data_IF_365657414917
#
_entry.id   IF_365657414917
#
_cell.length_a   1.000
_cell.length_b   1.000
_cell.length_c   1.000
_cell.angle_alpha   90.00
_cell.angle_beta   90.00
_cell.angle_gamma   90.00
#
_symmetry.space_group_name_H-M   'P 1'
#
loop_
_entity.id
_entity.type
_entity.pdbx_description
1 polymer ?
#
# COMPACT_ATOMS: atom_id res chain seq x y z
N UNK A 1 -4.52 19.07 -58.83
CA UNK A 1 -3.54 19.77 -57.70
C UNK A 1 -4.60 20.50 -56.74
N UNK A 2 -6.08 21.03 -57.23
CA UNK A 2 -6.85 21.29 -55.92
C UNK A 2 -6.88 20.85 -54.91
N UNK A 3 -7.03 19.42 -54.88
CA UNK A 3 -7.57 18.12 -54.25
C UNK A 3 -6.14 17.14 -53.48
N UNK A 4 -4.99 18.12 -53.83
CA UNK A 4 -3.96 17.99 -53.16
C UNK A 4 -3.45 19.01 -52.00
N UNK A 5 -3.78 19.90 -52.31
CA UNK A 5 -3.57 21.09 -51.20
C UNK A 5 -4.92 21.07 -49.94
N UNK A 6 -6.42 20.43 -50.15
CA UNK A 6 -7.03 20.47 -49.25
C UNK A 6 -6.86 19.46 -48.23
N UNK A 7 -6.52 18.42 -49.04
CA UNK A 7 -5.87 17.24 -48.21
C UNK A 7 -5.03 17.27 -46.75
N UNK A 8 -3.96 18.42 -47.78
CA UNK A 8 -2.88 19.07 -46.62
C UNK A 8 -3.11 20.08 -45.65
N UNK A 9 -4.10 20.66 -45.55
CA UNK A 9 -4.51 21.64 -44.90
C UNK A 9 -5.76 20.87 -44.02
N UNK A 10 -6.54 19.65 -44.25
CA UNK A 10 -6.97 19.30 -43.59
C UNK A 10 -6.18 18.34 -42.19
N UNK A 11 -5.19 18.16 -42.84
CA UNK A 11 -3.89 17.01 -42.16
C UNK A 11 -3.20 18.11 -41.15
N UNK A 12 -2.77 19.45 -41.67
CA UNK A 12 -2.49 20.31 -40.69
C UNK A 12 -3.46 20.91 -39.51
N UNK A 13 -4.48 21.30 -39.99
CA UNK A 13 -5.65 21.34 -38.88
C UNK A 13 -5.54 20.73 -37.86
N UNK A 14 -6.04 19.11 -38.15
CA UNK A 14 -5.73 17.49 -37.43
C UNK A 14 -4.83 17.65 -36.68
N UNK A 15 -3.54 18.14 -37.52
CA UNK A 15 -2.17 18.31 -36.31
C UNK A 15 -2.02 19.10 -35.37
N UNK A 16 -2.46 20.13 -35.72
CA UNK A 16 -2.74 21.48 -34.82
C UNK A 16 -3.79 21.22 -34.03
N UNK A 17 -4.97 20.57 -34.00
CA UNK A 17 -5.90 19.69 -33.10
C UNK A 17 -4.85 19.21 -31.88
N UNK A 18 -4.34 18.17 -32.24
CA UNK A 18 -3.43 16.75 -31.74
C UNK A 18 -2.58 17.53 -30.82
N UNK A 19 -2.14 18.93 -31.36
CA UNK A 19 -1.08 19.70 -30.45
C UNK A 19 -1.98 20.44 -29.11
N UNK A 20 -2.59 21.01 -29.80
CA UNK A 20 -3.50 22.08 -28.87
C UNK A 20 -4.53 20.85 -27.31
N UNK A 21 -4.61 19.79 -28.03
CA UNK A 21 -4.91 18.31 -26.95
C UNK A 21 -3.70 18.25 -26.17
N UNK A 22 -2.94 17.84 -26.65
CA UNK A 22 -1.72 17.74 -26.01
C UNK A 22 -1.08 18.52 -24.80
N UNK A 23 -0.93 19.40 -25.29
CA UNK A 23 -0.41 20.51 -24.60
C UNK A 23 -1.73 21.28 -23.52
N UNK A 24 -3.06 20.85 -23.47
CA UNK A 24 -3.81 21.09 -22.98
C UNK A 24 -3.96 19.92 -21.53
N UNK A 25 -3.42 18.78 -22.28
CA UNK A 25 -3.23 17.35 -21.59
C UNK A 25 -1.65 17.88 -20.20
N UNK A 26 -0.74 18.30 -20.91
CA UNK A 26 0.17 18.45 -20.10
C UNK A 26 0.24 19.79 -19.48
N UNK A 27 -0.18 20.63 -19.58
CA UNK A 27 -0.75 21.86 -18.34
C UNK A 27 -1.69 21.10 -17.79
N UNK A 28 -2.46 20.51 -17.68
CA UNK A 28 -3.45 19.50 -16.86
C UNK A 28 -2.81 19.16 -15.68
N UNK A 29 -1.62 17.76 -16.01
CA UNK A 29 -0.84 17.61 -15.60
C UNK A 29 0.12 18.04 -14.68
N UNK A 30 1.16 18.88 -15.60
CA UNK A 30 1.74 19.80 -14.55
C UNK A 30 0.84 20.71 -13.95
N UNK A 31 -0.25 21.74 -14.00
CA UNK A 31 -0.81 22.07 -12.72
C UNK A 31 -1.73 20.49 -11.34
N UNK A 32 -1.24 19.82 -11.69
CA UNK A 32 -1.87 18.19 -10.75
C UNK A 32 -0.41 17.82 -10.22
N UNK A 33 0.77 18.42 -11.08
CA UNK A 33 1.93 18.01 -10.14
C UNK A 33 2.10 19.19 -8.85
N UNK A 34 1.98 20.25 -9.58
CA UNK A 34 2.01 21.76 -8.26
C UNK A 34 0.90 21.65 -7.29
N UNK A 35 0.28 20.88 -7.42
CA UNK A 35 -1.11 20.92 -6.37
C UNK A 35 -0.67 19.76 -5.71
N UNK A 36 -0.20 18.76 -6.25
CA UNK A 36 0.48 17.39 -5.02
C UNK A 36 1.55 17.78 -4.69
N UNK A 37 3.10 18.46 -5.14
CA UNK A 37 4.01 18.93 -4.78
C UNK A 37 3.54 20.10 -3.08
N UNK A 38 2.38 20.61 -3.71
CA UNK A 38 1.92 21.68 -2.69
C UNK A 38 1.27 21.44 -1.39
N UNK A 39 0.46 20.05 -1.52
CA UNK A 39 -0.49 19.39 -0.28
C UNK A 39 0.33 17.65 -0.16
N UNK A 40 1.60 17.61 -0.22
CA UNK A 40 2.62 17.07 0.15
C UNK A 40 2.61 17.27 1.38
N UNK A 41 2.41 16.22 2.33
CA UNK A 41 2.54 16.37 3.95
C UNK A 41 4.09 16.76 4.32
N UNK A 42 5.03 16.23 3.61
CA UNK A 42 6.54 16.89 3.71
C UNK A 42 6.27 18.25 3.58
N UNK A 43 6.08 18.80 2.56
CA UNK A 43 6.29 20.15 2.05
C UNK A 43 5.17 21.02 2.84
N UNK A 44 4.40 20.79 2.90
CA UNK A 44 3.00 21.52 4.42
C UNK A 44 4.37 21.32 5.41
N UNK A 45 4.69 20.37 6.48
CA UNK A 45 4.78 20.66 7.33
C UNK A 45 6.71 21.47 7.19
N UNK A 46 7.10 20.99 5.97
CA UNK A 46 8.74 22.16 6.13
C UNK A 46 8.15 23.28 5.90
N UNK A 47 7.03 23.95 5.25
CA UNK A 47 6.69 25.57 5.15
C UNK A 47 6.43 25.84 6.87
N UNK A 48 5.58 24.50 7.28
CA UNK A 48 5.15 25.09 8.83
C UNK A 48 6.25 25.44 9.51
N UNK A 49 7.19 24.60 9.31
CA UNK A 49 8.42 24.70 9.87
C UNK A 49 9.44 25.82 9.52
N UNK A 50 8.82 26.91 8.85
CA UNK A 50 9.65 27.98 8.27
C UNK A 50 10.42 28.04 7.34
N UNK A 51 10.35 26.80 6.56
CA UNK A 51 10.68 26.84 5.16
C UNK A 51 12.12 26.91 5.01
N UNK A 52 12.96 26.95 4.07
CA UNK A 52 14.24 26.84 4.17
C UNK A 52 14.75 27.76 5.21
N UNK A 53 14.59 29.31 5.35
CA UNK A 53 14.93 29.90 6.52
C UNK A 53 14.90 29.50 8.14
N UNK A 54 14.06 28.85 8.12
CA UNK A 54 14.02 28.25 9.50
C UNK A 54 15.10 27.51 10.51
N UNK A 55 15.13 27.87 11.70
CA UNK A 55 15.95 27.54 12.54
C UNK A 55 16.66 26.25 12.62
N UNK A 56 15.99 25.45 12.10
CA UNK A 56 15.86 24.02 12.15
C UNK A 56 16.17 23.48 11.02
N UNK A 57 17.34 22.36 10.84
CA UNK A 57 18.25 21.78 9.53
C UNK A 57 16.81 20.47 9.44
N UNK A 58 17.04 20.25 7.89
CA UNK A 58 15.70 19.62 7.43
C UNK A 58 16.18 17.89 8.18
N UNK A 59 17.01 17.47 8.63
CA UNK A 59 16.67 16.32 9.46
C UNK A 59 15.83 16.57 10.39
N UNK A 60 16.53 17.70 11.59
CA UNK A 60 15.62 18.22 12.90
C UNK A 60 13.98 18.19 12.21
N UNK A 61 13.74 18.91 11.05
CA UNK A 61 12.11 19.15 10.63
C UNK A 61 11.43 17.91 10.84
N UNK A 62 12.54 16.90 9.77
CA UNK A 62 11.44 15.75 9.79
C UNK A 62 11.55 14.93 10.96
N UNK A 63 12.81 14.90 11.85
CA UNK A 63 12.47 14.21 13.22
C UNK A 63 11.31 14.89 14.11
N UNK A 64 10.56 16.31 14.19
CA UNK A 64 9.31 16.87 14.44
C UNK A 64 8.10 16.56 13.80
N UNK A 65 8.43 16.26 12.73
CA UNK A 65 7.09 15.90 12.12
C UNK A 65 6.34 14.52 12.59
N UNK A 66 7.64 13.48 12.58
CA UNK A 66 7.49 12.22 12.62
C UNK A 66 6.70 12.21 14.45
N UNK A 67 7.64 13.00 15.14
CA UNK A 67 7.19 12.91 16.37
C UNK A 67 5.66 13.40 16.58
N UNK A 68 5.45 14.47 15.85
CA UNK A 68 3.97 15.23 15.62
C UNK A 68 2.69 13.89 15.63
N UNK A 69 3.63 13.47 14.36
CA UNK A 69 2.54 12.23 14.52
C UNK A 69 1.83 11.26 14.87
N UNK A 70 3.09 10.71 15.86
CA UNK A 70 3.37 9.15 16.51
C UNK A 70 4.15 9.24 17.94
N UNK A 71 4.50 10.29 18.07
CA UNK A 71 4.89 10.37 19.77
C UNK A 71 4.19 10.55 20.76
N UNK A 72 4.72 10.24 22.15
CA UNK A 72 3.33 10.59 23.26
C UNK A 72 3.44 12.07 22.97
N UNK A 73 2.46 12.54 22.92
CA UNK A 73 1.58 14.11 23.50
C UNK A 73 2.33 14.69 24.53
N UNK A 74 3.14 13.81 25.73
CA UNK A 74 3.76 14.57 26.85
C UNK A 74 5.43 14.82 26.34
N UNK A 75 5.92 14.13 25.31
CA UNK A 75 7.19 14.02 25.17
C UNK A 75 7.60 15.79 24.61
N UNK A 76 8.47 15.91 25.46
CA UNK A 76 9.25 17.44 25.22
C UNK A 76 10.24 17.23 24.10
N UNK A 77 9.44 18.17 23.11
CA UNK A 77 10.09 18.68 22.05
C UNK A 77 10.79 20.26 21.79
N UNK A 78 11.99 20.49 20.86
CA UNK A 78 12.25 21.45 20.57
C UNK A 78 11.98 21.90 19.18
N UNK A 79 11.26 22.76 18.53
CA UNK A 79 10.76 23.55 17.97
C UNK A 79 11.87 24.41 17.15
N UNK A 80 13.31 24.67 17.75
CA UNK A 80 14.06 25.65 16.94
C UNK A 80 14.13 27.15 17.74
N UNK A 81 13.00 27.02 18.58
CA UNK A 81 13.18 28.50 19.34
C UNK A 81 12.89 27.94 20.76
N UNK A 82 11.83 26.91 21.36
CA UNK A 82 12.16 26.44 22.89
C UNK A 82 11.74 25.04 22.79
N UNK A 83 11.89 24.63 24.14
CA UNK A 83 11.23 23.19 24.38
C UNK A 83 9.95 23.25 24.38
N UNK A 84 8.73 22.42 24.54
CA UNK A 84 7.50 22.79 24.74
C UNK A 84 7.20 20.99 24.65
N UNK A 85 6.07 20.96 25.30
CA UNK A 85 5.17 19.87 25.01
C UNK A 85 4.79 19.33 23.52
N UNK A 86 4.99 18.60 23.03
CA UNK A 86 4.94 17.57 21.94
C UNK A 86 3.42 18.15 21.43
N UNK A 87 2.35 18.18 22.27
CA UNK A 87 0.65 18.75 22.38
C UNK A 87 0.57 20.06 22.20
N UNK A 88 1.73 20.78 22.21
CA UNK A 88 1.37 21.79 22.32
C UNK A 88 2.38 22.09 21.11
N UNK A 89 3.19 21.92 20.55
CA UNK A 89 3.68 21.59 19.17
C UNK A 89 2.78 21.54 18.15
N UNK A 90 2.12 19.80 18.45
CA UNK A 90 1.35 19.91 17.48
C UNK A 90 0.15 21.06 17.18
N UNK A 91 -0.43 21.64 18.46
CA UNK A 91 -1.30 22.66 18.57
C UNK A 91 -0.84 23.85 17.71
N UNK A 92 0.45 24.14 17.82
CA UNK A 92 0.77 25.50 16.91
C UNK A 92 1.10 25.08 15.59
N UNK A 93 1.67 23.83 15.03
CA UNK A 93 1.87 23.31 13.93
C UNK A 93 0.16 23.05 13.28
N UNK A 94 -0.71 22.77 14.09
CA UNK A 94 -2.20 22.86 13.56
C UNK A 94 -2.70 24.04 13.40
N UNK A 95 -2.24 25.47 13.87
CA UNK A 95 -2.45 26.41 13.73
C UNK A 95 -1.94 27.29 12.60
N UNK A 96 -0.55 26.69 12.20
CA UNK A 96 0.61 26.85 11.06
C UNK A 96 0.04 26.47 9.64
N UNK A 97 -0.89 24.90 9.93
CA UNK A 97 -0.96 24.16 8.81
C UNK A 97 -2.92 24.59 9.41
N UNK A 98 -3.59 24.54 7.92
CA UNK A 98 -5.22 24.25 8.25
C UNK A 98 -5.27 23.26 9.16
N UNK A 99 -6.29 22.85 10.06
CA UNK A 99 -5.82 22.08 11.54
C UNK A 99 -6.38 20.26 10.62
N UNK A 100 -6.85 20.13 10.03
CA UNK A 100 -7.46 19.10 9.28
C UNK A 100 -6.92 18.41 7.92
N UNK A 101 -5.66 19.31 7.69
CA UNK A 101 -5.36 18.98 6.70
C UNK A 101 -3.88 18.14 6.24
N UNK A 102 -3.10 18.06 7.22
CA UNK A 102 -1.98 17.39 7.75
C UNK A 102 -2.22 15.87 7.89
N UNK A 103 -2.78 15.51 8.89
CA UNK A 103 -3.64 13.87 9.08
C UNK A 103 -3.64 13.40 7.49
N UNK A 104 -5.04 14.61 7.15
CA UNK A 104 -5.54 14.00 6.31
C UNK A 104 -4.69 13.61 4.89
N UNK A 105 -3.61 14.48 4.46
CA UNK A 105 -2.88 14.41 3.11
C UNK A 105 -1.80 13.14 3.42
N UNK A 106 -1.55 12.95 4.37
CA UNK A 106 -0.73 12.19 5.20
C UNK A 106 -1.67 10.39 4.95
N UNK A 107 -2.73 9.89 5.28
CA UNK A 107 -3.03 9.62 5.17
C UNK A 107 -3.80 8.96 3.67
N UNK A 108 -4.22 10.23 2.53
CA UNK A 108 -4.28 10.26 0.95
C UNK A 108 -3.19 9.59 0.40
N UNK A 109 -1.94 10.14 1.00
CA UNK A 109 -0.99 10.03 0.52
C UNK A 109 0.00 8.19 0.86
N UNK A 110 -0.24 7.89 2.07
CA UNK A 110 -0.20 6.38 2.14
C UNK A 110 -1.33 5.68 1.46
N UNK A 111 -2.59 5.85 1.35
CA UNK A 111 -3.58 5.34 0.91
C UNK A 111 -2.90 5.14 -0.60
N UNK A 112 -2.97 6.29 -1.33
CA UNK A 112 -2.42 6.31 -2.91
C UNK A 112 -1.69 5.82 -3.17
N UNK A 113 -0.15 5.49 -2.68
CA UNK A 113 1.13 4.61 -3.06
C UNK A 113 0.39 2.96 -2.48
N UNK A 114 0.24 2.80 -1.76
CA UNK A 114 -0.32 1.55 -1.75
C UNK A 114 -1.32 1.03 -2.31
N UNK A 115 -2.26 1.63 -2.67
CA UNK A 115 -3.11 1.35 -3.50
C UNK A 115 -2.99 1.31 -4.85
N UNK A 116 -2.38 0.56 -5.79
CA UNK A 116 -1.79 0.74 -6.96
C UNK A 116 -2.47 0.93 -7.83
N UNK A 117 -3.47 1.45 -8.04
CA UNK A 117 -5.05 1.77 -8.45
C UNK A 117 -5.55 2.38 -7.95
N UNK A 118 -6.85 2.22 -7.58
CA UNK A 118 -7.93 3.68 -6.77
C UNK A 118 -8.29 2.59 -5.67
N UNK A 119 -9.00 3.15 -4.91
CA UNK A 119 -9.97 2.16 -3.78
C UNK A 119 -10.50 1.24 -4.04
N UNK A 120 -11.63 1.51 -4.76
CA UNK A 120 -12.50 0.82 -5.14
C UNK A 120 -12.07 -0.02 -6.44
N UNK A 121 -10.74 -0.18 -7.36
CA UNK A 121 -10.62 -1.26 -8.04
C UNK A 121 -9.60 -2.22 -7.40
N UNK A 122 -8.69 -1.54 -6.37
CA UNK A 122 -8.37 -2.66 -5.25
C UNK A 122 -9.31 -3.40 -4.47
N UNK A 123 -10.32 -2.80 -4.14
CA UNK A 123 -10.90 -3.79 -3.09
C UNK A 123 -11.95 -4.96 -4.75
N UNK A 124 -12.20 -4.05 -5.84
CA UNK A 124 -12.74 -5.55 -7.10
C UNK A 124 -11.67 -6.46 -7.25
N UNK A 125 -10.44 -5.69 -7.13
CA UNK A 125 -9.32 -6.52 -7.11
C UNK A 125 -9.01 -7.68 -6.56
N UNK A 126 -9.31 -7.75 -5.23
CA UNK A 126 -9.56 -8.50 -4.22
C UNK A 126 -10.92 -9.56 -3.89
N UNK A 127 -11.83 -9.19 -4.47
CA UNK A 127 -12.85 -9.92 -4.90
C UNK A 127 -12.42 -10.91 -5.69
N UNK A 128 -12.14 -10.89 -7.01
CA UNK A 128 -11.65 -11.12 -7.99
C UNK A 128 -10.56 -12.27 -7.69
N UNK A 129 -9.44 -11.85 -6.96
CA UNK A 129 -8.10 -12.39 -6.72
C UNK A 129 -9.04 -13.39 -5.78
N UNK A 130 -9.80 -13.06 -4.54
CA UNK A 130 -10.67 -13.95 -3.79
C UNK A 130 -11.36 -15.45 -4.01
N UNK A 131 -12.56 -14.88 -5.48
CA UNK A 131 -12.89 -15.82 -5.80
C UNK A 131 -12.00 -16.87 -6.62
N UNK A 132 -10.92 -16.49 -7.44
CA UNK A 132 -10.08 -17.17 -8.32
C UNK A 132 -9.44 -18.65 -7.47
N UNK A 133 -8.97 -17.93 -5.87
CA UNK A 133 -8.39 -18.71 -4.87
C UNK A 133 -8.84 -19.61 -4.52
N UNK A 134 -10.28 -19.31 -4.02
CA UNK A 134 -11.04 -20.33 -3.58
C UNK A 134 -11.44 -21.17 -4.69
N UNK A 135 -11.95 -20.70 -5.93
CA UNK A 135 -11.71 -22.33 -7.18
C UNK A 135 -10.89 -22.67 -6.95
N UNK A 136 -9.88 -22.32 -7.59
CA UNK A 136 -8.38 -23.19 -8.21
C UNK A 136 -8.01 -24.00 -7.12
N UNK A 137 -7.81 -23.85 -5.26
CA UNK A 137 -7.58 -24.74 -4.42
C UNK A 137 -8.78 -25.48 -4.17
N UNK A 138 -9.92 -25.23 -5.07
CA UNK A 138 -10.90 -26.79 -4.91
C UNK A 138 -11.00 -27.09 -5.90
N UNK A 139 -10.64 -27.17 -7.03
CA UNK A 139 -11.25 -27.46 -8.91
C UNK A 139 -10.66 -28.86 -9.15
N UNK A 140 -9.89 -29.52 -8.48
CA UNK A 140 -9.29 -31.29 -7.80
C UNK A 140 -8.52 -31.73 -7.23
N UNK A 141 -7.40 -30.77 -7.41
CA UNK A 141 -6.05 -31.40 -7.11
C UNK A 141 -5.23 -29.60 -6.62
N UNK A 142 -4.84 -29.73 -5.64
CA UNK A 142 -3.70 -28.37 -5.08
C UNK A 142 -2.48 -28.37 -5.95
N UNK A 143 -2.46 -27.70 -6.84
CA UNK A 143 -1.12 -27.46 -7.66
C UNK A 143 0.11 -26.38 -6.68
N UNK A 144 1.42 -26.62 -6.87
CA UNK A 144 1.75 -25.40 -6.35
C UNK A 144 1.86 -24.24 -6.59
N UNK A 145 1.49 -24.05 -7.74
CA UNK A 145 0.83 -22.70 -8.23
C UNK A 145 0.05 -22.28 -7.49
N UNK A 146 -1.09 -22.82 -7.15
CA UNK A 146 -3.10 -22.15 -6.63
C UNK A 146 -2.34 -22.01 -4.72
N UNK A 147 -1.18 -22.58 -4.69
CA UNK A 147 -0.81 -22.67 -3.17
C UNK A 147 0.02 -21.46 -3.08
N UNK A 148 1.17 -21.11 -3.94
CA UNK A 148 1.52 -19.77 -4.25
C UNK A 148 0.96 -19.00 -3.91
N UNK A 149 -0.55 -18.84 -5.00
CA UNK A 149 -1.63 -17.48 -5.61
C UNK A 149 -2.20 -17.65 -4.05
N UNK A 150 -2.85 -18.17 -3.24
CA UNK A 150 -3.18 -18.19 -1.84
C UNK A 150 -1.99 -17.47 -0.87
N UNK A 151 -1.11 -18.02 -0.92
CA UNK A 151 0.09 -17.44 0.13
C UNK A 151 0.53 -15.93 0.01
N UNK A 152 0.18 -15.38 -1.77
CA UNK A 152 0.60 -14.13 -1.61
C UNK A 152 -0.36 -13.44 -1.66
N UNK A 153 -1.79 -13.56 -1.82
CA UNK A 153 -2.65 -13.13 -1.00
C UNK A 153 -2.91 -13.04 -0.11
N UNK A 154 -2.58 -13.96 0.97
CA UNK A 154 -2.68 -13.89 2.53
C UNK A 154 -1.40 -12.98 3.18
N UNK A 155 -0.25 -12.88 2.45
CA UNK A 155 0.57 -11.93 2.92
C UNK A 155 0.51 -10.42 2.64
N UNK A 156 -0.09 -10.45 1.46
CA UNK A 156 -0.63 -9.08 1.00
C UNK A 156 -1.88 -8.16 1.95
N UNK A 157 -2.74 -9.18 2.12
CA UNK A 157 -3.65 -9.07 2.69
C UNK A 157 -3.55 -8.14 3.89
N UNK A 158 -2.70 -9.06 4.72
CA UNK A 158 -2.16 -8.83 6.36
C UNK A 158 -1.03 -7.45 6.45
N UNK A 159 -0.69 -7.49 5.48
CA UNK A 159 0.39 -5.82 5.07
C UNK A 159 -0.56 -5.07 5.08
N UNK A 160 -1.00 -4.92 3.96
CA UNK A 160 -2.69 -4.44 3.63
C UNK A 160 -3.63 -3.71 4.84
N UNK A 161 -3.73 -4.76 5.87
CA UNK A 161 -4.91 -4.23 6.51
C UNK A 161 -4.14 -3.19 7.73
N UNK A 162 -2.86 -3.72 7.97
CA UNK A 162 -1.51 -2.69 8.71
C UNK A 162 -1.47 -1.33 8.05
N UNK A 163 -1.85 -1.28 7.11
CA UNK A 163 -1.71 0.13 6.62
C UNK A 163 -2.87 0.95 6.13
N UNK A 164 -4.22 0.01 6.06
CA UNK A 164 -5.50 0.59 6.19
C UNK A 164 -6.11 0.89 7.63
N UNK A 165 -5.43 0.06 8.19
CA UNK A 165 -5.99 0.93 9.98
C UNK A 165 -4.77 1.96 10.32
N UNK A 166 -3.57 2.36 9.89
CA UNK A 166 -2.76 3.42 10.03
C UNK A 166 -3.66 4.64 9.07
N UNK A 167 -4.15 3.97 8.10
CA UNK A 167 -5.36 5.43 6.84
C UNK A 167 -6.29 6.23 8.21
N UNK A 168 -6.86 5.02 8.83
CA UNK A 168 -8.01 5.01 9.58
C UNK A 168 -7.77 5.87 10.64
N UNK A 169 -6.90 5.15 11.63
CA UNK A 169 -6.33 6.29 12.69
C UNK A 169 -6.41 7.66 12.28
N UNK A 170 -5.20 7.75 11.06
CA UNK A 170 -4.84 8.98 10.48
C UNK A 170 -6.28 10.45 10.29
N UNK A 171 -7.02 9.66 9.18
CA UNK A 171 -8.37 10.03 9.15
C UNK A 171 -9.04 10.42 10.61
N UNK A 172 -9.29 9.16 11.57
CA UNK A 172 -9.77 9.47 12.59
C UNK A 172 -9.56 11.32 13.43
N UNK A 173 -8.56 10.79 13.34
CA UNK A 173 -7.74 12.01 14.03
C UNK A 173 -8.03 13.49 13.07
N UNK A 174 -7.83 13.76 11.90
CA UNK A 174 -8.43 14.58 10.91
C UNK A 174 -9.54 14.64 10.97
N UNK A 175 -10.88 13.83 11.74
CA UNK A 175 -12.02 14.35 12.21
C UNK A 175 -11.91 15.12 13.16
N UNK A 176 -11.55 14.66 14.19
CA UNK A 176 -11.35 14.91 15.56
C UNK A 176 -11.07 16.80 15.49
N UNK A 177 -10.00 16.82 14.27
CA UNK A 177 -9.74 18.20 13.85
C UNK A 177 -10.78 19.10 13.40
N UNK A 178 -11.86 18.67 12.74
CA UNK A 178 -12.50 19.20 12.02
C UNK A 178 -12.56 19.06 10.29
N UNK A 179 -12.17 18.31 10.28
CA UNK A 179 -11.90 17.42 8.74
C UNK A 179 -13.57 16.60 8.20
N UNK A 180 -14.46 17.41 7.46
CA UNK A 180 -15.48 16.44 7.07
C UNK A 180 -15.24 15.89 6.34
N UNK A 181 -14.08 15.96 5.19
CA UNK A 181 -13.99 15.03 3.64
C UNK A 181 -12.94 13.64 4.59
N UNK A 182 -12.78 13.91 5.45
CA UNK A 182 -11.52 12.97 6.55
C UNK A 182 -13.08 11.57 6.47
N UNK A 183 -14.30 11.99 7.30
CA UNK A 183 -15.38 11.22 7.52
C UNK A 183 -15.80 10.03 6.17
N UNK A 184 -15.57 10.78 4.94
CA UNK A 184 -15.94 10.01 3.92
C UNK A 184 -15.08 8.50 3.33
N UNK A 185 -14.08 9.58 3.64
CA UNK A 185 -13.00 8.40 3.48
C UNK A 185 -12.73 7.17 4.61
N UNK A 186 -12.67 7.82 5.80
CA UNK A 186 -12.74 6.73 7.02
C UNK A 186 -14.05 5.60 6.72
N UNK A 187 -15.40 6.29 6.07
CA UNK A 187 -16.40 5.14 6.40
C UNK A 187 -15.96 4.13 4.84
N UNK A 188 -15.33 5.08 4.20
CA UNK A 188 -14.72 3.85 2.45
C UNK A 188 -13.59 3.30 3.01
N UNK A 189 -12.43 3.01 3.94
CA UNK A 189 -11.73 2.75 3.99
C UNK A 189 -12.12 1.45 5.10
N UNK A 190 -13.23 1.82 6.21
CA UNK A 190 -13.48 0.86 7.77
C UNK A 190 -14.26 0.14 6.33
N UNK A 191 -15.09 0.12 5.45
CA UNK A 191 -15.73 -0.95 4.72
C UNK A 191 -14.63 -1.57 3.68
N UNK A 192 -13.85 -1.18 3.23
CA UNK A 192 -12.88 -1.92 2.41
C UNK A 192 -12.06 -2.79 3.70
N UNK A 193 -11.56 -2.39 4.38
CA UNK A 193 -10.93 -3.37 5.65
C UNK A 193 -11.60 -4.62 6.02
N UNK A 194 -12.74 -4.22 6.27
CA UNK A 194 -14.00 -5.21 6.88
C UNK A 194 -14.05 -6.45 5.39
N UNK A 195 -14.17 -6.00 4.47
CA UNK A 195 -14.41 -6.79 3.55
C UNK A 195 -13.08 -7.93 2.92
N UNK A 196 -11.65 -7.03 2.86
CA UNK A 196 -10.66 -7.57 3.29
C UNK A 196 -11.10 -8.75 4.18
N UNK A 197 -10.88 -8.32 5.55
CA UNK A 197 -10.94 -9.49 6.75
C UNK A 197 -11.90 -10.79 5.99
N UNK A 198 -12.69 -10.51 5.74
CA UNK A 198 -14.24 -11.18 4.98
C UNK A 198 -13.71 -12.55 4.09
N UNK A 199 -12.83 -11.91 2.78
CA UNK A 199 -12.25 -12.87 1.64
C UNK A 199 -11.02 -13.39 2.41
N UNK A 200 -10.24 -12.65 3.22
CA UNK A 200 -9.16 -13.82 3.84
C UNK A 200 -10.19 -14.77 4.67
N UNK A 201 -10.31 -14.70 5.79
CA UNK A 201 -11.04 -15.64 6.13
C UNK A 201 -11.72 -16.56 5.27
N UNK A 202 -12.24 -16.23 4.54
CA UNK A 202 -12.93 -17.51 3.80
C UNK A 202 -11.65 -18.08 2.99
N UNK A 203 -10.84 -17.33 2.81
CA UNK A 203 -10.04 -18.47 1.67
C UNK A 203 -8.93 -19.36 3.13
N UNK A 204 -8.96 -18.48 4.29
CA UNK A 204 -8.13 -18.97 5.54
C UNK A 204 -9.17 -20.74 5.58
N UNK A 205 -10.65 -20.50 5.67
CA UNK A 205 -11.44 -21.64 6.33
C UNK A 205 -11.49 -22.72 5.16
N UNK A 206 -11.46 -22.71 3.91
CA UNK A 206 -11.61 -23.48 2.43
C UNK A 206 -10.71 -23.90 1.85
N UNK A 207 -9.52 -23.23 1.72
CA UNK A 207 -8.38 -23.27 1.41
C UNK A 207 -7.42 -24.61 1.79
N UNK A 208 -6.66 -25.37 1.24
CA UNK A 208 -6.20 -26.44 2.23
C UNK A 208 -4.77 -26.02 1.89
N UNK A 209 -3.73 -26.74 3.25
CA UNK A 209 -2.36 -25.98 3.23
C UNK A 209 -1.46 -26.90 2.67
N UNK A 210 -1.28 -28.04 1.87
CA UNK A 210 -0.86 -29.01 1.16
C UNK A 210 -1.08 -29.06 -0.19
N UNK A 211 0.30 -28.97 -0.49
CA UNK A 211 0.59 -29.28 -2.17
C UNK A 211 -0.23 -30.49 -2.48
N UNK A 212 -0.38 -30.79 -3.56
CA UNK A 212 -1.34 -32.21 -4.08
C UNK A 212 -2.53 -32.97 -3.25
N UNK A 213 -2.61 -32.24 -2.54
CA UNK A 213 -4.45 -32.81 -2.01
C UNK A 213 -5.01 -32.64 -3.25
N UNK A 214 -6.31 -33.85 -2.46
CA UNK A 214 -7.10 -34.18 -3.39
C UNK A 214 -8.51 -33.61 -2.74
N UNK A 215 -8.95 -33.22 -3.43
CA UNK A 215 -9.89 -31.89 -2.97
C UNK A 215 -11.54 -33.02 -2.73
N UNK A 216 -12.28 -33.39 -1.86
CA UNK A 216 -12.98 -34.48 -1.59
C UNK A 216 -14.41 -33.17 -2.09
N UNK A 217 -15.18 -34.12 -2.86
CA UNK A 217 -16.66 -33.18 -2.89
C UNK A 217 -17.31 -32.78 -2.00
N UNK A 218 -17.01 -33.45 -1.01
CA UNK A 218 -17.84 -32.25 0.60
C UNK A 218 -16.83 -31.32 0.69
N UNK A 219 -15.85 -30.75 0.44
CA UNK A 219 -15.27 -30.17 0.60
C UNK A 219 -15.29 -29.03 -0.62
N UNK A 220 -15.09 -29.35 -1.86
CA UNK A 220 -15.68 -28.62 -2.63
C UNK A 220 -17.31 -27.76 -2.75
N UNK A 221 -18.19 -29.09 -2.28
CA UNK A 221 -19.37 -28.31 -2.01
C UNK A 221 -19.47 -27.06 -0.89
N UNK A 222 -18.79 -26.90 0.36
CA UNK A 222 -18.88 -25.75 1.43
C UNK A 222 -17.93 -24.77 0.62
N UNK A 223 -16.56 -25.03 -0.21
CA UNK A 223 -15.83 -23.92 -0.84
C UNK A 223 -16.49 -23.53 -1.43
N UNK A 224 -17.69 -23.89 -2.29
CA UNK A 224 -18.62 -22.87 -3.05
C UNK A 224 -19.33 -22.19 -2.86
N UNK A 225 -19.96 -22.17 -1.27
CA UNK A 225 -20.85 -21.60 -0.70
C UNK A 225 -20.08 -20.07 -0.11
N UNK A 226 -18.45 -20.31 0.13
CA UNK A 226 -17.56 -18.98 0.18
C UNK A 226 -17.56 -18.32 -1.13
N UNK A 227 -17.09 -19.25 -2.16
CA UNK A 227 -17.67 -18.63 -3.52
C UNK A 227 -18.38 -17.77 -4.26
N UNK A 228 -19.55 -18.10 -3.82
CA UNK A 228 -20.74 -17.54 -4.06
C UNK A 228 -20.75 -15.88 -3.32
N UNK A 229 -20.47 -16.09 -1.76
CA UNK A 229 -20.54 -15.33 -1.12
C UNK A 229 -19.64 -13.92 -1.23
N UNK A 230 -18.42 -14.43 -1.67
CA UNK A 230 -17.60 -13.58 -2.37
C UNK A 230 -18.20 -13.20 -3.61
N UNK A 231 -18.43 -13.61 -4.72
CA UNK A 231 -19.22 -13.35 -5.76
C UNK A 231 -20.72 -12.38 -5.74
N UNK A 232 -21.14 -12.38 -4.16
CA UNK A 232 -22.07 -11.19 -3.69
C UNK A 232 -21.90 -10.10 -3.50
N UNK A 233 -20.37 -9.96 -3.19
CA UNK A 233 -19.68 -8.55 -2.74
C UNK A 233 -19.40 -7.57 -4.19
N UNK A 234 -18.93 -8.83 -5.73
CA UNK A 234 -19.12 -8.37 -6.21
C UNK A 234 -20.36 -7.65 -6.96
N UNK A 235 -21.67 -7.79 -6.63
CA UNK A 235 -22.80 -7.72 -6.84
C UNK A 235 -23.33 -6.65 -6.57
N UNK A 236 -23.24 -6.67 -4.81
CA UNK A 236 -22.92 -5.27 -3.94
C UNK A 236 -22.79 -4.09 -4.60
N UNK A 237 -21.45 -4.30 -5.13
CA UNK A 237 -20.51 -3.33 -5.75
C UNK A 237 -20.10 -2.30 -4.11
N UNK A 238 -19.97 -0.69 -4.57
CA UNK A 238 -19.41 0.00 -4.19
C UNK A 238 -20.64 0.20 -2.94
N UNK A 239 -22.00 0.38 -3.51
CA UNK A 239 -23.12 1.22 -2.68
C UNK A 239 -24.31 -0.11 -2.83
N UNK A 240 -24.32 -0.82 -1.33
CA UNK A 240 -25.55 -2.21 -1.53
C UNK A 240 -26.72 -1.41 -1.27
N UNK A 241 -27.95 -2.08 -1.82
CA UNK A 241 -28.82 -2.14 -1.43
C UNK A 241 -28.74 -2.63 0.04
N UNK A 242 -29.93 -2.24 0.79
CA UNK A 242 -30.01 -2.38 2.04
C UNK A 242 -30.46 -4.00 2.13
N UNK A 243 -30.93 -4.47 1.40
CA UNK A 243 -31.62 -5.90 1.21
C UNK A 243 -30.19 -6.47 0.88
N UNK A 244 -29.54 -6.17 -0.16
CA UNK A 244 -27.98 -6.87 -0.22
C UNK A 244 -27.12 -6.94 0.81
N UNK A 245 -26.89 -5.58 1.13
CA UNK A 245 -26.25 -5.96 2.90
C UNK A 245 -26.46 -6.75 4.12
N UNK A 246 -28.11 -6.89 4.04
CA UNK A 246 -28.87 -7.94 4.90
C UNK A 246 -28.33 -9.15 4.56
N UNK A 247 -28.71 -9.41 3.66
CA UNK A 247 -28.09 -10.74 2.84
C UNK A 247 -26.64 -11.55 2.93
N UNK A 248 -26.16 -10.40 2.55
CA UNK A 248 -24.80 -10.20 2.98
C UNK A 248 -24.09 -11.15 4.22
N UNK A 249 -24.62 -10.22 4.93
CA UNK A 249 -24.55 -10.05 6.55
C UNK A 249 -25.08 -11.80 6.79
N UNK A 250 -26.59 -12.06 6.51
CA UNK A 250 -26.59 -12.86 7.17
C UNK A 250 -26.11 -14.63 6.46
N UNK A 251 -25.17 -14.31 5.38
CA UNK A 251 -24.45 -15.59 4.71
C UNK A 251 -23.35 -15.21 5.46
N UNK A 252 -21.97 -14.27 5.82
CA UNK A 252 -21.27 -14.14 5.97
C UNK A 252 -21.27 -14.65 7.83
N UNK A 253 -22.34 -14.24 8.47
CA UNK A 253 -22.87 -14.87 10.04
C UNK A 253 -22.62 -16.17 9.77
N UNK A 254 -23.33 -16.98 8.58
CA UNK A 254 -23.95 -18.09 8.88
C UNK A 254 -22.39 -19.17 8.34
N UNK A 255 -21.41 -18.81 7.98
CA UNK A 255 -19.93 -18.96 7.33
C UNK A 255 -19.09 -18.41 8.49
N UNK A 256 -19.13 -18.01 9.17
CA UNK A 256 -18.31 -17.27 9.95
C UNK A 256 -17.14 -16.84 10.01
N UNK A 257 -17.61 -16.07 8.94
CA UNK A 257 -16.21 -14.95 8.00
C UNK A 257 -16.95 -13.58 8.26
N UNK A 258 -18.24 -13.09 9.32
CA UNK A 258 -18.55 -12.16 9.13
C UNK A 258 -17.43 -10.89 10.22
N UNK A 259 -17.04 -10.17 9.75
CA UNK A 259 -16.49 -9.33 10.65
C UNK A 259 -16.86 -7.74 10.97
N UNK A 260 -18.08 -7.80 10.91
CA UNK A 260 -18.76 -6.69 11.45
C UNK A 260 -18.77 -6.49 12.94
N UNK A 261 -18.55 -7.10 13.27
CA UNK A 261 -18.96 -7.10 15.12
C UNK A 261 -17.16 -7.42 15.74
N UNK A 262 -15.92 -6.89 14.70
CA UNK A 262 -14.83 -7.04 15.35
C UNK A 262 -14.10 -6.00 15.89
N UNK A 263 -13.72 -5.47 17.18
CA UNK A 263 -13.51 -4.88 18.11
C UNK A 263 -13.18 -3.43 17.53
N UNK A 264 -13.04 -3.04 16.51
CA UNK A 264 -12.01 -1.98 15.62
C UNK A 264 -13.64 -2.06 15.33
N UNK A 265 -14.58 -2.64 14.55
CA UNK A 265 -16.12 -1.95 14.04
C UNK A 265 -16.66 -1.59 15.31
N UNK A 266 -16.74 -1.76 16.06
CA UNK A 266 -17.77 -1.23 17.36
C UNK A 266 -17.46 -0.09 17.56
N UNK A 267 -18.92 0.98 18.30
CA UNK A 267 -18.85 2.01 18.29
C UNK A 267 -18.13 2.41 19.57
N UNK A 268 -17.18 3.58 19.37
CA UNK A 268 -15.96 3.85 20.83
C UNK A 268 -14.79 3.40 20.34
N UNK A 269 -14.53 2.92 19.91
CA UNK A 269 -13.10 2.42 19.57
C UNK A 269 -12.54 3.23 18.75
N UNK A 270 -11.02 3.55 19.35
CA UNK A 270 -10.40 4.54 18.55
C UNK A 270 -8.98 4.02 17.80
N UNK A 271 -9.01 4.42 16.41
CA UNK A 271 -8.15 3.65 15.42
C UNK A 271 -6.99 4.38 15.52
N UNK A 272 -7.44 5.84 16.28
CA UNK A 272 -5.45 7.03 16.43
C UNK A 272 -5.01 6.45 17.61
N UNK A 273 -5.72 6.08 18.66
CA UNK A 273 -5.62 5.46 20.16
C UNK A 273 -4.52 3.73 19.77
N UNK A 274 -5.11 3.50 18.99
CA UNK A 274 -4.39 2.20 18.42
C UNK A 274 -3.02 2.00 17.55
N UNK A 275 -3.20 3.23 16.55
CA UNK A 275 -1.94 3.55 15.80
C UNK A 275 -0.97 3.78 16.73
N UNK A 276 -0.94 4.65 17.78
CA UNK A 276 0.07 5.16 18.45
C UNK A 276 0.72 4.02 19.43
N UNK A 277 -0.03 3.19 20.47
CA UNK A 277 0.39 2.26 20.90
C UNK A 277 0.90 1.14 19.93
N UNK A 278 0.52 0.72 18.80
CA UNK A 278 1.33 -0.14 17.92
C UNK A 278 2.54 0.60 17.44
N UNK A 279 2.67 1.55 17.01
CA UNK A 279 3.77 2.05 16.92
C UNK A 279 4.92 2.53 17.99
N UNK A 280 4.48 2.75 19.38
CA UNK A 280 5.29 2.77 20.47
C UNK A 280 5.93 1.30 20.73
N UNK A 281 4.81 0.09 20.79
CA UNK A 281 5.32 -1.15 20.60
C UNK A 281 6.50 -1.80 19.39
N UNK A 282 6.39 -0.59 18.33
CA UNK A 282 6.89 -1.23 17.43
C UNK A 282 8.25 -0.60 17.88
N UNK A 283 8.84 0.63 18.03
CA UNK A 283 9.59 1.19 18.60
C UNK A 283 10.39 0.90 19.73
N UNK A 284 9.70 0.37 20.30
CA UNK A 284 10.36 -0.46 21.75
C UNK A 284 11.07 -1.67 21.18
N UNK A 285 10.49 -2.96 20.25
CA UNK A 285 10.93 -3.55 19.84
C UNK A 285 12.43 -3.47 19.27
N UNK A 286 12.22 -2.59 17.97
CA UNK A 286 13.66 -2.72 17.56
C UNK A 286 14.84 -1.38 18.14
N UNK A 287 14.41 -0.70 19.49
CA UNK A 287 15.32 -0.30 20.44
C UNK A 287 15.80 -1.59 21.05
N UNK A 288 15.01 -2.67 21.19
CA UNK A 288 15.52 -3.87 22.00
C UNK A 288 16.91 -4.80 20.97
N UNK A 289 16.33 -4.68 19.78
CA UNK A 289 16.83 -5.46 18.70
C UNK A 289 18.44 -4.77 18.42
N UNK A 290 18.46 -3.48 18.60
CA UNK A 290 19.82 -2.65 17.97
C UNK A 290 20.38 -2.01 19.13
N UNK A 291 20.53 -2.98 20.20
CA UNK A 291 21.78 -2.13 21.40
C UNK A 291 23.32 -1.69 21.51
N UNK A 292 23.13 -1.26 19.93
CA UNK A 292 24.72 -1.23 19.66
C UNK A 292 24.98 0.13 18.29
N UNK A 293 23.68 0.97 17.71
CA UNK A 293 23.93 1.27 17.11
C UNK A 293 23.44 2.63 16.89
N UNK A 294 24.10 3.98 17.07
CA UNK A 294 23.68 5.44 17.59
C UNK A 294 22.74 6.06 16.64
N UNK A 295 21.75 5.25 15.50
CA UNK A 295 21.17 5.75 14.51
C UNK A 295 19.46 5.28 14.53
N UNK A 296 19.12 5.65 16.28
CA UNK A 296 17.81 4.99 16.38
C UNK A 296 16.45 6.04 16.20
N UNK A 297 16.91 6.51 15.10
CA UNK A 297 15.71 6.93 14.21
C UNK A 297 14.92 6.16 13.81
N UNK A 298 13.37 6.17 13.78
CA UNK A 298 12.53 5.31 12.85
C UNK A 298 13.19 6.04 11.72
N UNK A 299 13.27 5.00 11.12
CA UNK A 299 14.26 4.99 9.83
C UNK A 299 13.27 5.95 9.04
N UNK A 300 13.71 7.09 8.91
CA UNK A 300 12.64 8.06 8.71
C UNK A 300 12.05 8.73 7.11
N UNK A 301 12.38 7.47 6.70
CA UNK A 301 11.85 7.36 5.14
C UNK A 301 10.56 5.90 4.96
N UNK A 302 10.34 5.44 5.96
CA UNK A 302 9.04 4.19 6.02
C UNK A 302 7.87 5.21 6.80
N UNK A 303 6.88 4.32 5.96
CA UNK A 303 5.68 4.96 6.45
C UNK A 303 5.33 4.20 7.79
N UNK A 304 4.31 4.37 8.71
CA UNK A 304 3.88 3.81 9.73
C UNK A 304 3.73 2.54 9.97
N UNK A 305 2.93 2.38 8.73
CA UNK A 305 2.19 0.58 8.38
C UNK A 305 3.09 -0.17 8.34
N UNK A 306 4.11 0.03 7.52
CA UNK A 306 5.53 -0.49 7.01
C UNK A 306 6.25 -0.42 8.37
N UNK A 307 6.36 0.15 8.94
CA UNK A 307 7.28 -0.31 10.56
C UNK A 307 6.06 -1.05 11.17
N UNK A 308 5.20 -0.57 11.47
CA UNK A 308 4.09 -1.96 12.59
C UNK A 308 4.48 -3.35 11.93
N UNK A 309 4.34 -3.01 10.49
CA UNK A 309 4.25 -4.61 10.01
C UNK A 309 5.62 -5.03 10.07
N UNK A 310 6.94 -4.61 9.73
CA UNK A 310 7.94 -5.03 9.72
C UNK A 310 8.64 -5.46 11.30
N UNK A 311 8.18 -4.52 12.22
CA UNK A 311 8.63 -4.56 13.57
C UNK A 311 7.70 -5.92 14.30
N UNK A 312 6.48 -6.65 13.80
CA UNK A 312 5.19 -7.32 13.59
C UNK A 312 6.01 -9.18 13.21
N UNK A 313 6.97 -8.62 11.86
CA UNK A 313 7.46 -10.00 11.18
C UNK A 313 8.87 -10.13 11.03
N UNK A 314 9.74 -9.12 11.94
CA UNK A 314 10.95 -9.24 12.55
C UNK A 314 11.73 -10.60 12.00
N UNK A 315 10.94 -11.72 12.03
CA UNK A 315 11.57 -13.29 11.77
C UNK A 315 11.48 -13.82 10.32
N UNK A 316 10.55 -13.34 9.58
CA UNK A 316 10.76 -12.89 7.92
C UNK A 316 11.49 -12.89 7.41
N UNK A 317 12.30 -12.80 6.68
CA UNK A 317 13.38 -13.49 5.73
C UNK A 317 13.84 -11.88 5.15
N UNK A 318 15.27 -11.40 5.59
CA UNK A 318 15.41 -9.50 5.04
C UNK A 318 15.87 -9.61 3.91
N UNK A 319 15.50 -10.69 3.04
CA UNK A 319 15.46 -10.63 1.37
C UNK A 319 14.75 -10.04 0.41
N UNK A 320 13.38 -10.62 1.04
CA UNK A 320 11.85 -10.44 0.43
C UNK A 320 11.46 -8.68 0.88
N UNK A 321 11.78 -8.34 2.02
CA UNK A 321 11.86 -6.72 2.38
C UNK A 321 12.60 -5.63 2.06
N UNK A 322 13.71 -5.95 1.42
CA UNK A 322 14.36 -5.16 0.61
C UNK A 322 14.07 -4.94 -0.50
N UNK A 323 13.35 -5.82 -1.27
CA UNK A 323 13.21 -5.87 -2.77
C UNK A 323 11.81 -4.89 -2.47
N UNK A 324 10.72 -5.39 -1.78
CA UNK A 324 9.53 -4.41 -1.28
C UNK A 324 9.78 -2.99 -1.05
N UNK A 325 10.76 -2.85 0.07
CA UNK A 325 11.02 -0.95 0.08
C UNK A 325 11.65 -0.56 -1.27
N UNK A 326 12.18 -0.91 -2.07
CA UNK A 326 12.83 -0.51 -2.95
C UNK A 326 11.48 -0.36 -4.32
N UNK A 327 10.38 -1.14 -4.38
CA UNK A 327 9.02 -0.89 -4.91
C UNK A 327 8.28 0.68 -3.96
N UNK A 328 8.45 0.29 -2.76
CA UNK A 328 7.66 1.48 -2.50
C UNK A 328 8.76 3.13 -2.18
N UNK A 329 9.53 2.99 -2.55
CA UNK A 329 10.53 4.28 -2.47
C UNK A 329 10.66 4.91 -3.96
N UNK A 330 9.13 4.33 -5.18
CA UNK A 330 9.19 4.33 -6.57
C UNK A 330 10.18 4.45 -7.29
N UNK A 331 11.18 3.17 -6.81
CA UNK A 331 12.37 3.03 -8.47
C UNK A 331 11.13 1.58 -9.17
N UNK A 332 11.40 1.63 -10.21
CA UNK A 332 11.07 0.06 -10.50
C UNK A 332 11.73 -0.82 -10.06
N UNK A 333 11.38 -1.47 -9.73
CA UNK A 333 11.99 -3.11 -9.61
C UNK A 333 12.38 -3.52 -10.59
N UNK A 334 13.84 -4.47 -10.61
CA UNK A 334 14.11 -4.96 -11.09
C UNK A 334 13.51 -6.15 -12.10
N UNK A 335 13.19 -5.60 -13.52
CA UNK A 335 12.77 -7.07 -14.11
C UNK A 335 12.85 -8.54 -13.57
N UNK A 336 11.86 -9.35 -13.20
CA UNK A 336 12.01 -10.35 -12.65
C UNK A 336 12.26 -11.42 -13.50
N UNK A 337 13.77 -11.32 -14.24
CA UNK A 337 14.47 -12.29 -14.82
C UNK A 337 15.46 -12.94 -14.41
N UNK A 338 15.68 -13.80 -13.92
CA UNK A 338 16.85 -14.75 -13.82
C UNK A 338 17.23 -15.79 -12.33
N UNK A 339 16.86 -16.85 -12.09
CA UNK A 339 17.28 -17.17 -11.25
C UNK A 339 18.41 -16.79 -9.80
N UNK A 340 18.18 -16.85 -8.72
CA UNK A 340 19.06 -16.45 -7.83
C UNK A 340 20.48 -16.92 -8.23
N UNK A 341 21.43 -16.00 -8.66
CA UNK A 341 22.66 -16.27 -8.57
C UNK A 341 24.07 -15.80 -7.90
N UNK A 342 24.62 -16.62 -7.37
CA UNK A 342 25.62 -16.90 -6.25
C UNK A 342 26.82 -15.95 -6.89
N UNK A 343 26.60 -14.34 -7.01
CA UNK A 343 27.32 -13.17 -7.50
C UNK A 343 28.89 -13.82 -7.11
N UNK A 344 29.43 -14.15 -6.01
CA UNK A 344 30.45 -14.50 -5.41
C UNK A 344 31.27 -15.17 -6.14
N UNK A 345 30.24 -16.60 -6.71
CA UNK A 345 30.97 -17.28 -7.75
C UNK A 345 30.91 -17.13 -9.02
N UNK A 346 29.91 -16.21 -9.30
CA UNK A 346 30.37 -15.80 -10.90
C UNK A 346 31.83 -14.63 -10.99
N UNK A 347 31.65 -13.78 -10.14
CA UNK A 347 33.44 -12.84 -9.91
C UNK A 347 34.25 -13.84 -10.29
N UNK A 348 34.67 -15.06 -9.72
CA UNK A 348 36.28 -15.62 -9.73
C UNK A 348 35.78 -17.01 -11.11
N UNK A 349 34.56 -17.00 -12.31
CA UNK A 349 34.65 -17.68 -13.21
C UNK A 349 35.22 -16.96 -14.46
N UNK A 350 34.37 -15.71 -14.15
CA UNK A 350 34.47 -14.43 -15.48
C UNK A 350 35.80 -14.12 -15.88
N UNK A 351 36.48 -14.71 -15.21
CA UNK A 351 38.35 -14.63 -15.41
C UNK A 351 38.97 -15.88 -16.04
N UNK A 352 38.49 -16.82 -15.83
CA UNK A 352 38.44 -18.06 -16.61
C UNK A 352 38.22 -18.46 -17.90
N UNK A 353 39.44 -19.24 -19.09
CA UNK A 353 39.22 -19.45 -19.78
C UNK A 353 37.57 -20.17 -20.04
N UNK A 354 37.25 -20.87 -19.46
CA UNK A 354 36.05 -22.01 -19.57
C UNK A 354 34.72 -20.60 -19.51
N UNK A 355 34.94 -19.29 -18.72
CA UNK A 355 34.10 -18.57 -18.23
C UNK A 355 33.71 -17.67 -19.35
N UNK A 356 34.74 -17.29 -20.44
CA UNK A 356 35.14 -17.22 -21.78
C UNK A 356 34.34 -17.24 -22.52
N UNK A 357 34.46 -18.66 -23.45
CA UNK A 357 34.03 -19.69 -23.72
C UNK A 357 32.47 -19.50 -23.77
N UNK A 358 31.87 -19.71 -22.64
CA UNK A 358 30.46 -19.96 -22.63
C UNK A 358 29.44 -18.60 -22.43
N UNK A 359 30.47 -17.43 -22.24
CA UNK A 359 29.72 -16.25 -22.79
C UNK A 359 29.49 -15.88 -24.16
N UNK A 360 31.11 -16.21 -25.23
CA UNK A 360 30.97 -16.84 -26.33
C UNK A 360 29.17 -16.96 -27.03
N UNK A 361 29.58 -18.54 -26.35
CA UNK A 361 28.15 -18.99 -26.71
C UNK A 361 26.86 -18.50 -26.70
N UNK A 362 26.83 -17.91 -25.65
CA UNK A 362 25.58 -17.30 -24.91
C UNK A 362 25.31 -15.98 -26.46
N UNK A 363 26.24 -15.23 -26.51
CA UNK A 363 26.00 -14.16 -27.55
C UNK A 363 25.69 -14.74 -28.66
N UNK A 364 26.34 -15.72 -29.10
CA UNK A 364 25.58 -16.47 -30.42
C UNK A 364 24.47 -17.14 -30.53
N UNK A 365 23.65 -17.33 -29.37
CA UNK A 365 22.39 -17.84 -29.48
C UNK A 365 21.50 -16.72 -29.40
N UNK A 366 21.99 -15.39 -28.40
CA UNK A 366 21.04 -14.51 -29.06
C UNK A 366 20.97 -14.24 -30.33
N UNK A 367 22.37 -13.13 -30.96
CA UNK A 367 21.93 -13.22 -32.24
C UNK A 367 21.90 -14.24 -33.21
N UNK A 368 21.08 -15.55 -32.57
CA UNK A 368 20.57 -16.18 -33.81
C UNK A 368 19.06 -16.18 -33.68
N UNK A 369 18.44 -15.89 -32.72
CA UNK A 369 17.59 -15.70 -31.44
C UNK A 369 16.68 -14.21 -32.54
N UNK A 370 18.01 -13.29 -32.84
CA UNK A 370 17.44 -11.98 -33.17
C UNK A 370 17.18 -12.01 -34.95
N UNK A 371 17.79 -13.20 -35.17
CA UNK A 371 17.61 -12.94 -36.61
C UNK A 371 17.10 -14.14 -37.36
N UNK A 372 15.96 -14.85 -36.00
CA UNK A 372 14.68 -16.20 -36.64
C UNK A 372 13.49 -14.63 -36.56
#
# INVERSE_FOLDING_TARGET
MRTTMENMQEKIQAHEQRVRRLNGVWENFQRQQEEREQRNPRNIMFNALGGKDGRLNAPEKMNLVQKALYASQDEVVNDGEENKKLSQFVNDLAEAIEKDTFYFEQANSIERINCETSTMNEYFTWIEEGQTIVKHMNDGEVTPQDFAEKNDFLDMSFQRETELLTCLGLYERSMQMGNQDAKVRFDELRLKLQKLREIRSSIETTCNHEVDHKVERREYEVALEYYRLIGLMRQMGARPTRTQAEEFRERSLALKVDHSVDVEMLPGYSFYTRLLEDVRHADRREREIRENSFDHSLSYNRSPGEFIYMAKHVEDKGEDIRTRIERLRGLRPPLKEVPAYDERKLRARALTREGIELALARQAQREAMDRA
#
